data_IF_396736517620
#
_entry.id   IF_396736517620
#
_cell.length_a   1.000
_cell.length_b   1.000
_cell.length_c   1.000
_cell.angle_alpha   90.00
_cell.angle_beta   90.00
_cell.angle_gamma   90.00
#
_symmetry.space_group_name_H-M   'P 1'
#
loop_
_entity.id
_entity.type
_entity.pdbx_description
1 polymer ?
#
# COMPACT_ATOMS: atom_id res chain seq x y z
N UNK A 1 12.49 9.56 14.76
CA UNK A 1 10.89 10.15 14.46
C UNK A 1 10.20 9.88 15.11
N UNK A 2 9.25 10.82 15.82
CA UNK A 2 8.36 10.43 16.82
C UNK A 2 7.17 10.03 15.79
N UNK A 3 6.66 9.19 15.80
CA UNK A 3 5.59 8.36 15.32
C UNK A 3 4.67 8.70 15.84
N UNK A 4 3.22 8.99 15.83
CA UNK A 4 1.90 8.88 16.07
C UNK A 4 1.38 7.20 15.48
N UNK A 5 0.87 6.90 16.28
CA UNK A 5 0.78 5.16 16.34
C UNK A 5 -1.13 4.92 14.67
N UNK A 6 -1.12 6.26 14.39
CA UNK A 6 -1.78 6.26 13.07
C UNK A 6 -0.38 6.09 11.86
N UNK A 7 0.60 6.67 11.99
CA UNK A 7 1.72 6.57 11.26
C UNK A 7 2.20 5.69 11.30
N UNK A 8 2.44 4.55 12.53
CA UNK A 8 2.43 3.35 12.36
C UNK A 8 2.11 2.18 11.84
N UNK A 9 0.39 2.41 11.65
CA UNK A 9 -0.46 1.90 10.84
C UNK A 9 -0.07 2.06 9.73
N UNK A 10 0.30 3.07 9.10
CA UNK A 10 0.29 3.05 8.05
C UNK A 10 1.69 3.16 7.18
N UNK A 11 2.49 2.40 7.92
CA UNK A 11 3.73 1.85 7.81
C UNK A 11 3.56 0.37 7.52
N UNK A 12 2.82 -0.11 8.45
CA UNK A 12 2.23 -1.90 8.25
C UNK A 12 1.92 -2.00 7.46
N UNK A 13 0.87 -0.88 6.42
CA UNK A 13 -0.06 -1.09 5.65
C UNK A 13 0.95 -0.95 4.30
N UNK A 14 2.17 -0.16 4.53
CA UNK A 14 2.88 -0.35 2.99
C UNK A 14 3.72 -1.27 3.13
N UNK A 15 4.23 -1.73 4.40
CA UNK A 15 5.03 -3.13 4.61
C UNK A 15 4.41 -3.90 3.79
N UNK A 16 3.01 -4.48 4.14
CA UNK A 16 1.74 -5.81 3.62
C UNK A 16 2.16 -5.16 1.81
N UNK A 17 1.73 -4.18 1.42
CA UNK A 17 1.37 -3.47 0.34
C UNK A 17 2.99 -4.18 -0.63
N UNK A 18 4.03 -3.56 -0.16
CA UNK A 18 5.46 -4.11 -1.01
C UNK A 18 5.28 -5.71 -0.69
N UNK A 19 5.02 -6.47 0.00
CA UNK A 19 5.53 -7.72 0.51
C UNK A 19 4.20 -9.08 -0.40
N UNK A 20 3.11 -7.98 -0.88
CA UNK A 20 2.41 -8.35 -2.04
C UNK A 20 2.27 -8.07 -3.72
N UNK A 21 3.35 -6.87 -3.56
CA UNK A 21 3.92 -6.53 -4.73
C UNK A 21 5.06 -7.57 -4.83
N UNK A 22 5.90 -8.19 -4.29
CA UNK A 22 7.07 -9.08 -4.40
C UNK A 22 6.53 -10.57 -4.78
N UNK A 23 5.16 -10.58 -4.36
CA UNK A 23 4.60 -12.35 -4.25
C UNK A 23 4.02 -12.37 -5.77
N UNK A 24 3.37 -10.75 -6.08
CA UNK A 24 2.71 -11.17 -7.48
C UNK A 24 3.56 -10.76 -8.38
N UNK A 25 4.98 -9.85 -8.26
CA UNK A 25 5.86 -10.34 -8.93
C UNK A 25 6.55 -11.79 -9.54
N UNK A 26 6.49 -12.59 -9.02
CA UNK A 26 6.61 -13.87 -8.29
C UNK A 26 5.63 -15.23 -8.94
N UNK A 27 4.13 -14.31 -9.56
CA UNK A 27 3.02 -14.82 -10.41
C UNK A 27 2.37 -15.53 -9.47
N UNK A 28 2.62 -15.12 -8.01
CA UNK A 28 1.42 -15.41 -6.70
C UNK A 28 0.33 -15.04 -7.08
N UNK A 29 -1.02 -16.05 -7.14
CA UNK A 29 -2.38 -15.44 -6.80
C UNK A 29 -2.38 -14.55 -5.65
N UNK A 30 -2.84 -13.25 -5.17
CA UNK A 30 -2.90 -12.70 -4.32
C UNK A 30 -4.36 -13.34 -3.17
N UNK A 31 -4.30 -13.16 -2.42
CA UNK A 31 -5.24 -13.38 -1.22
C UNK A 31 -6.22 -11.92 -0.99
N UNK A 32 -7.22 -11.56 -0.45
CA UNK A 32 -8.18 -11.00 -0.35
C UNK A 32 -6.92 -9.55 0.58
N UNK A 33 -6.64 -9.84 1.80
CA UNK A 33 -5.43 -9.10 2.50
C UNK A 33 -4.50 -8.31 1.31
N UNK A 34 -3.54 -9.00 0.91
CA UNK A 34 -2.48 -8.85 0.22
C UNK A 34 -2.84 -8.16 -1.40
N UNK A 35 -4.01 -8.62 -1.49
CA UNK A 35 -4.81 -7.59 -2.77
C UNK A 35 -5.03 -6.07 -2.16
N UNK A 36 -5.52 -6.19 -1.17
CA UNK A 36 -6.46 -4.86 -0.33
C UNK A 36 -4.92 -3.70 -0.10
N UNK A 37 -3.92 -4.70 0.52
CA UNK A 37 -2.84 -3.93 0.87
C UNK A 37 -2.10 -3.41 -0.36
N UNK A 38 -2.11 -4.05 -1.30
CA UNK A 38 -1.53 -3.81 -2.55
C UNK A 38 -2.03 -2.38 -3.47
N UNK A 39 -3.48 -2.64 -3.19
CA UNK A 39 -4.26 -1.44 -4.02
C UNK A 39 -4.00 0.04 -2.78
N UNK A 40 -4.14 -0.35 -1.43
CA UNK A 40 -3.49 0.56 -0.52
C UNK A 40 -2.60 1.47 -0.80
N UNK A 41 -1.15 0.65 -0.67
CA UNK A 41 -0.21 1.05 -0.69
C UNK A 41 0.08 1.81 -2.11
N UNK A 42 -0.22 1.22 -3.42
CA UNK A 42 -0.43 1.89 -4.72
C UNK A 42 -1.00 3.54 -4.22
N UNK A 43 -2.06 3.08 -3.71
CA UNK A 43 -2.66 4.73 -3.80
C UNK A 43 -2.41 5.53 -2.83
N UNK A 44 -1.59 5.21 -1.81
CA UNK A 44 -0.88 6.11 -1.06
C UNK A 44 0.59 7.06 -1.77
N UNK A 45 1.05 6.23 -2.34
CA UNK A 45 2.17 6.33 -3.36
C UNK A 45 1.45 7.21 -4.53
N UNK A 46 0.48 7.37 -5.11
CA UNK A 46 -0.10 8.18 -5.98
C UNK A 46 -0.45 9.49 -5.43
N UNK A 47 -1.25 9.81 -3.85
CA UNK A 47 -1.29 10.58 -3.69
C UNK A 47 -0.30 11.08 -3.23
N UNK A 48 0.77 10.61 -2.92
CA UNK A 48 2.44 11.04 -2.46
C UNK A 48 3.37 11.79 -3.37
N UNK A 49 2.82 11.39 -4.91
CA UNK A 49 2.96 11.88 -5.79
C UNK A 49 2.54 12.87 -6.45
N UNK A 50 1.36 12.92 -5.84
CA UNK A 50 0.56 14.31 -6.29
C UNK A 50 0.06 14.76 -7.48
N UNK A 51 0.52 13.92 -8.61
CA UNK A 51 0.00 13.80 -10.44
C UNK A 51 -1.32 13.69 -10.29
N UNK A 52 -2.59 13.02 -8.97
CA UNK A 52 -3.82 12.79 -9.22
C UNK A 52 -4.64 13.22 -8.58
N UNK A 53 -5.84 13.29 -8.93
CA UNK A 53 -7.36 13.74 -8.05
C UNK A 53 -8.19 12.65 -7.89
N UNK A 54 -9.10 12.80 -7.00
CA UNK A 54 -9.74 11.82 -6.62
C UNK A 54 -10.91 12.15 -7.77
N UNK A 55 -11.45 11.45 -8.53
CA UNK A 55 -12.81 11.66 -9.78
C UNK A 55 -13.92 12.42 -9.08
N UNK A 56 -14.74 13.14 -9.18
CA UNK A 56 -16.24 13.45 -8.26
C UNK A 56 -17.40 13.09 -9.20
#
# INVERSE_FOLDING_TARGET
>A
MQLVPRELDKLVTSQLGFLAQRRLARGVRLNHAEATALIASNIQELIRDGHHTVPT
#
